data_IF_158523655528
#
_entry.id   IF_158523655528
#
_cell.length_a   1.000
_cell.length_b   1.000
_cell.length_c   1.000
_cell.angle_alpha   90.00
_cell.angle_beta   90.00
_cell.angle_gamma   90.00
#
_symmetry.space_group_name_H-M   'P 1'
#
loop_
_entity.id
_entity.type
_entity.pdbx_description
1 polymer ?
#
# COMPACT_ATOMS: atom_id res chain seq x y z
N UNK A 1 15.62 -22.86 -14.07
CA UNK A 1 14.18 -21.82 -14.17
C UNK A 1 14.29 -20.55 -15.14
N UNK A 2 13.56 -20.04 -15.62
CA UNK A 2 13.47 -18.59 -16.11
C UNK A 2 13.47 -17.35 -15.26
N UNK A 3 12.40 -17.97 -14.35
CA UNK A 3 12.64 -16.86 -13.31
C UNK A 3 12.82 -17.42 -12.17
N UNK A 4 13.82 -18.16 -11.91
CA UNK A 4 15.02 -17.99 -10.22
C UNK A 4 15.68 -16.26 -9.61
N UNK A 5 15.51 -16.44 -8.25
CA UNK A 5 16.44 -15.34 -7.96
C UNK A 5 17.50 -15.21 -8.26
N UNK A 6 18.56 -16.39 -9.20
CA UNK A 6 19.99 -15.30 -9.23
C UNK A 6 19.50 -15.03 -10.44
N UNK A 7 18.78 -15.54 -11.69
CA UNK A 7 18.11 -15.12 -12.92
C UNK A 7 17.81 -13.49 -12.66
N UNK A 8 16.62 -13.15 -11.79
CA UNK A 8 16.01 -11.64 -11.26
C UNK A 8 17.22 -10.76 -10.55
N UNK A 9 18.15 -11.39 -9.61
CA UNK A 9 19.35 -10.12 -9.68
C UNK A 9 19.96 -10.21 -10.73
N UNK A 10 20.80 -10.46 -11.67
CA UNK A 10 21.48 -10.47 -12.47
C UNK A 10 20.48 -9.82 -13.53
N UNK A 11 19.57 -10.07 -13.89
CA UNK A 11 19.04 -8.73 -14.54
C UNK A 11 18.32 -7.16 -13.95
N UNK A 12 18.04 -7.18 -12.45
CA UNK A 12 18.45 -6.44 -11.79
C UNK A 12 19.94 -5.30 -11.97
N UNK A 13 20.83 -6.21 -12.05
CA UNK A 13 22.05 -5.47 -12.00
C UNK A 13 21.92 -4.92 -13.48
N UNK A 14 21.92 -5.67 -14.55
CA UNK A 14 21.73 -5.01 -16.12
C UNK A 14 20.97 -3.62 -16.35
N UNK A 15 19.74 -3.86 -15.71
CA UNK A 15 18.81 -3.10 -15.93
C UNK A 15 19.10 -1.78 -15.09
N UNK A 16 19.76 -1.96 -13.85
CA UNK A 16 20.62 -0.50 -12.95
C UNK A 16 21.32 0.34 -13.46
N UNK A 17 22.05 -0.31 -14.64
CA UNK A 17 23.09 0.86 -14.97
C UNK A 17 22.47 1.40 -16.10
N UNK A 18 20.85 1.39 -16.86
CA UNK A 18 20.71 1.54 -17.89
C UNK A 18 19.33 2.62 -17.63
N UNK A 19 19.00 2.69 -16.24
CA UNK A 19 17.86 3.60 -15.66
C UNK A 19 18.43 4.96 -15.60
N UNK A 20 17.09 5.30 -16.19
CA UNK A 20 17.38 6.93 -16.17
C UNK A 20 16.69 7.61 -14.88
N UNK A 21 17.57 8.28 -14.21
CA UNK A 21 16.90 8.45 -12.85
C UNK A 21 16.68 9.86 -12.87
N UNK A 22 16.11 10.48 -14.18
CA UNK A 22 15.32 11.72 -14.07
C UNK A 22 14.20 11.60 -12.73
N UNK A 23 13.61 11.12 -12.60
CA UNK A 23 12.12 11.03 -11.89
C UNK A 23 12.21 9.90 -10.93
N UNK A 24 13.41 9.03 -10.41
CA UNK A 24 13.39 7.90 -9.49
C UNK A 24 13.70 8.37 -8.04
N UNK A 25 12.57 8.27 -7.25
CA UNK A 25 12.86 8.59 -6.29
C UNK A 25 14.31 8.32 -5.24
N UNK A 26 14.22 9.99 -4.29
CA UNK A 26 15.32 9.92 -3.52
C UNK A 26 15.14 9.97 -2.50
N UNK A 27 13.40 9.93 -1.75
CA UNK A 27 13.28 9.17 -0.57
C UNK A 27 11.91 8.70 -0.55
N UNK A 28 11.72 7.75 -1.59
CA UNK A 28 10.72 6.45 -1.35
C UNK A 28 11.44 5.20 -1.83
N UNK A 29 10.67 4.50 -1.27
CA UNK A 29 11.25 3.00 -1.49
C UNK A 29 10.60 3.08 -3.17
N UNK A 30 11.59 2.97 -3.88
CA UNK A 30 11.10 1.81 -5.49
C UNK A 30 12.20 0.82 -5.73
N UNK A 31 11.46 -0.28 -6.96
CA UNK A 31 12.94 -1.36 -6.83
C UNK A 31 14.25 -0.36 -7.76
N UNK A 32 14.95 -1.42 -7.64
CA UNK A 32 16.19 -1.12 -8.48
C UNK A 32 16.08 -0.86 -9.79
N UNK A 33 15.04 -1.15 -10.57
CA UNK A 33 14.61 -1.30 -11.96
C UNK A 33 13.38 -2.06 -12.36
N UNK A 34 12.74 -1.87 -13.08
CA UNK A 34 11.30 -2.99 -13.31
C UNK A 34 10.13 -1.86 -12.90
N UNK A 35 9.11 -3.15 -12.59
CA UNK A 35 7.86 -2.79 -11.56
C UNK A 35 8.05 -3.07 -10.35
N UNK A 36 7.26 -1.86 -9.45
CA UNK A 36 6.82 -2.54 -8.33
C UNK A 36 5.11 -1.75 -7.91
N UNK A 37 4.42 -2.99 -7.28
CA UNK A 37 3.45 -2.37 -6.53
C UNK A 37 3.17 -2.99 -4.99
N UNK A 38 2.19 -3.92 -4.69
CA UNK A 38 1.93 -3.97 -3.38
C UNK A 38 3.12 -3.60 -2.40
N UNK A 39 3.18 -3.22 -1.18
CA UNK A 39 4.08 -3.77 -0.21
C UNK A 39 3.57 -4.90 0.56
N UNK A 40 4.66 -6.05 0.80
CA UNK A 40 4.46 -6.80 1.35
C UNK A 40 5.46 -7.03 2.44
N UNK A 41 4.77 -8.28 3.48
CA UNK A 41 5.74 -8.72 4.47
C UNK A 41 6.34 -7.83 5.33
N UNK A 42 5.40 -6.08 5.34
CA UNK A 42 6.09 -5.04 6.31
C UNK A 42 6.48 -5.93 8.13
N UNK A 43 7.69 -5.39 8.23
CA UNK A 43 8.21 -6.13 9.74
C UNK A 43 9.00 -5.62 10.30
N UNK A 44 9.36 -6.00 11.57
CA UNK A 44 10.84 -5.56 12.54
C UNK A 44 11.16 -6.56 12.99
N UNK A 45 12.55 -7.12 12.23
CA UNK A 45 13.40 -8.45 12.48
C UNK A 45 14.88 -8.10 12.97
N UNK A 46 15.90 -8.68 13.28
CA UNK A 46 16.83 -8.36 13.89
C UNK A 46 17.57 -6.79 13.99
N UNK A 47 16.69 -6.16 14.93
CA UNK A 47 17.12 -4.40 14.44
C UNK A 47 16.91 -4.19 13.29
N UNK A 48 15.94 -4.73 12.18
CA UNK A 48 16.03 -3.83 10.97
C UNK A 48 14.47 -3.79 10.85
N UNK A 49 13.81 -2.77 9.89
CA UNK A 49 12.34 -2.67 9.36
C UNK A 49 12.94 -3.49 8.55
N UNK A 50 12.13 -4.55 8.06
CA UNK A 50 12.37 -5.28 6.47
C UNK A 50 10.90 -4.93 5.78
N UNK A 51 11.15 -4.49 4.31
CA UNK A 51 10.30 -4.17 3.29
C UNK A 51 10.42 -4.75 2.07
N UNK A 52 9.08 -6.12 1.95
CA UNK A 52 9.03 -6.76 0.46
C UNK A 52 7.96 -5.99 0.09
N UNK A 53 7.86 -6.20 -1.23
CA UNK A 53 7.07 -5.85 -2.04
C UNK A 53 7.11 -6.59 -3.74
N UNK A 54 5.52 -6.23 -4.28
CA UNK A 54 5.54 -7.25 -5.31
C UNK A 54 6.77 -6.68 -6.54
N UNK A 55 7.21 -7.43 -7.35
CA UNK A 55 8.42 -7.34 -8.47
C UNK A 55 7.87 -7.71 -9.20
N UNK A 56 8.33 -7.41 -10.54
CA UNK A 56 8.63 -7.75 -11.99
C UNK A 56 10.08 -7.30 -12.59
N UNK A 57 10.81 -7.73 -12.43
CA UNK A 57 12.21 -7.69 -12.43
C UNK A 57 13.08 -7.37 -13.88
N UNK A 58 12.35 -8.75 -15.04
CA UNK A 58 12.39 -8.29 -16.11
C UNK A 58 11.69 -7.93 -16.97
N UNK A 59 10.32 -6.56 -16.51
CA UNK A 59 9.99 -5.70 -16.95
C UNK A 59 9.44 -4.87 -16.53
N UNK A 60 9.67 -3.26 -16.85
CA UNK A 60 8.42 -2.52 -16.18
C UNK A 60 7.24 -2.23 -16.33
N UNK A 61 7.00 -3.63 -16.76
CA UNK A 61 5.43 -3.76 -16.64
C UNK A 61 5.01 -4.74 -15.39
N UNK A 62 3.74 -4.99 -15.18
CA UNK A 62 3.20 -6.09 -14.71
C UNK A 62 3.59 -7.27 -15.19
N UNK A 63 3.97 -8.55 -14.73
CA UNK A 63 4.08 -9.78 -14.86
C UNK A 63 4.00 -10.79 -13.70
N UNK A 64 5.00 -11.72 -14.03
CA UNK A 64 5.13 -12.78 -12.87
C UNK A 64 6.00 -12.36 -12.42
N UNK A 65 4.90 -12.13 -10.72
CA UNK A 65 5.27 -11.55 -9.53
C UNK A 65 6.76 -12.13 -8.83
N UNK A 66 7.40 -11.40 -8.20
CA UNK A 66 8.17 -11.76 -7.43
C UNK A 66 8.54 -11.25 -5.79
N UNK A 67 8.90 -11.28 -4.67
CA UNK A 67 9.12 -10.48 -3.83
C UNK A 67 10.35 -9.43 -3.73
N UNK A 68 10.45 -8.23 -4.16
CA UNK A 68 11.39 -7.49 -4.34
C UNK A 68 11.85 -7.31 -2.40
N UNK A 69 12.99 -7.05 -2.07
CA UNK A 69 13.39 -6.84 -0.94
C UNK A 69 13.95 -5.61 -0.26
N UNK A 70 13.89 -5.44 0.65
CA UNK A 70 14.87 -3.66 1.22
C UNK A 70 14.67 -4.01 2.94
N UNK A 71 15.56 -3.55 3.43
CA UNK A 71 15.52 -2.94 4.77
C UNK A 71 16.12 -1.51 5.57
N UNK A 72 15.87 -1.22 6.72
CA UNK A 72 15.74 0.08 6.96
C UNK A 72 16.36 -0.04 8.70
N UNK A 73 16.78 0.97 9.02
CA UNK A 73 17.00 1.38 10.30
C UNK A 73 16.19 2.32 10.97
N UNK A 74 15.58 2.99 9.65
CA UNK A 74 14.48 4.55 10.29
C UNK A 74 13.71 4.55 9.61
N UNK A 75 13.18 3.51 8.22
CA UNK A 75 12.21 3.31 7.67
C UNK A 75 11.72 4.72 6.23
N UNK A 76 13.50 5.13 6.70
CA UNK A 76 12.74 6.31 5.15
C UNK A 76 14.75 5.99 4.47
N UNK A 77 15.73 5.46 5.22
CA UNK A 77 16.85 5.30 4.53
C UNK A 77 16.86 3.76 4.14
N UNK A 78 16.70 2.98 3.14
CA UNK A 78 16.45 1.76 2.41
C UNK A 78 17.64 1.71 1.87
N UNK A 79 18.06 -0.11 2.45
CA UNK A 79 19.01 -0.70 1.79
C UNK A 79 18.41 -2.00 0.99
N UNK A 80 18.94 -1.70 -0.17
CA UNK A 80 18.17 -3.42 -1.09
C UNK A 80 18.67 -4.19 -0.93
N UNK A 81 18.28 -5.52 -0.71
CA UNK A 81 18.34 -6.94 -0.44
C UNK A 81 18.22 -7.71 -1.70
N UNK A 82 19.17 -8.50 -1.94
CA UNK A 82 18.39 -9.91 -2.89
C UNK A 82 16.78 -10.26 -2.99
N UNK A 83 16.50 -10.71 -3.96
CA UNK A 83 14.86 -10.76 -4.41
C UNK A 83 14.42 -11.70 -3.33
N UNK A 84 13.47 -12.13 -3.01
CA UNK A 84 13.27 -12.99 -1.90
C UNK A 84 12.82 -14.22 -1.78
N UNK A 85 11.48 -14.10 -3.24
CA UNK A 85 11.25 -14.70 -3.66
C UNK A 85 10.72 -14.91 -5.33
N UNK A 86 11.23 -15.96 -5.59
CA UNK A 86 10.84 -15.77 -7.24
C UNK A 86 9.55 -16.98 -7.48
N UNK A 87 8.98 -16.92 -8.95
CA UNK A 87 8.27 -18.08 -9.04
C UNK A 87 8.67 -19.14 -9.40
N UNK A 88 9.46 -20.03 -8.36
CA UNK A 88 10.06 -21.44 -8.94
C UNK A 88 9.78 -22.66 -8.45
N UNK A 89 8.48 -22.62 -7.56
CA UNK A 89 7.46 -23.65 -7.14
C UNK A 89 6.29 -24.01 -8.33
N UNK A 90 5.65 -25.08 -8.02
CA UNK A 90 4.74 -25.66 -8.65
C UNK A 90 3.44 -25.24 -8.06
N UNK A 91 3.31 -24.38 -7.15
CA UNK A 91 2.14 -23.43 -6.56
C UNK A 91 2.25 -21.55 -6.93
N UNK A 92 3.10 -21.58 -7.64
CA UNK A 92 3.33 -20.14 -7.87
C UNK A 92 4.28 -19.59 -9.02
N UNK A 93 4.03 -20.99 -10.12
CA UNK A 93 4.96 -21.09 -10.57
C UNK A 93 4.12 -19.78 -12.10
N UNK A 94 3.59 -18.86 -11.68
CA UNK A 94 2.89 -17.63 -12.70
C UNK A 94 3.09 -16.09 -11.91
N UNK A 95 3.06 -16.58 -10.11
CA UNK A 95 3.77 -15.29 -9.51
C UNK A 95 3.83 -16.03 -8.13
N UNK A 96 4.36 -14.82 -7.51
CA UNK A 96 4.32 -15.11 -5.84
C UNK A 96 3.87 -14.10 -5.46
N UNK A 97 2.67 -13.74 -5.38
CA UNK A 97 1.51 -12.58 -5.02
C UNK A 97 1.63 -12.31 -3.78
N UNK A 98 1.14 -11.14 -2.92
CA UNK A 98 1.29 -10.35 -1.89
C UNK A 98 0.82 -10.89 -1.09
N UNK A 99 1.23 -10.56 -0.11
CA UNK A 99 1.20 -11.38 1.66
C UNK A 99 2.13 -10.36 2.25
N UNK A 100 2.43 -11.58 4.03
CA UNK A 100 2.60 -10.64 4.96
C UNK A 100 3.77 -11.41 5.84
N UNK A 101 4.55 -10.47 6.72
CA UNK A 101 5.31 -11.33 7.67
C UNK A 101 5.30 -11.49 8.78
N UNK A 102 5.65 -12.38 9.85
CA UNK A 102 5.70 -12.64 11.33
C UNK A 102 7.10 -13.39 11.84
N UNK A 103 7.57 -12.63 12.64
CA UNK A 103 8.41 -13.06 13.75
C UNK A 103 7.68 -14.33 14.85
N UNK A 104 8.69 -15.55 14.53
CA UNK A 104 8.23 -16.20 15.29
C UNK A 104 9.63 -16.98 16.05
N UNK A 105 9.77 -16.72 17.31
CA UNK A 105 11.14 -17.04 17.87
C UNK A 105 11.92 -16.31 17.25
N UNK A 106 13.44 -16.78 16.65
CA UNK A 106 14.65 -16.31 15.97
C UNK A 106 14.58 -16.63 14.33
N UNK A 107 13.00 -16.75 13.88
CA UNK A 107 12.23 -17.34 12.73
C UNK A 107 11.68 -15.93 11.61
N UNK A 108 12.07 -15.57 10.93
CA UNK A 108 11.42 -14.76 9.75
C UNK A 108 10.33 -15.63 9.27
N UNK A 109 9.02 -15.86 8.96
CA UNK A 109 8.04 -16.36 8.26
C UNK A 109 7.54 -15.24 7.34
N UNK A 110 7.49 -15.77 6.26
CA UNK A 110 6.75 -15.06 4.98
C UNK A 110 6.03 -15.87 4.46
N UNK A 111 4.17 -15.04 4.78
CA UNK A 111 3.12 -15.90 4.14
C UNK A 111 2.79 -15.30 2.72
N UNK A 112 2.56 -15.77 1.91
CA UNK A 112 2.29 -15.40 0.71
C UNK A 112 1.42 -16.53 -0.57
N UNK A 113 0.30 -15.67 -1.59
CA UNK A 113 -0.18 -16.55 -1.95
C UNK A 113 0.74 -16.77 -3.22
N UNK A 114 0.92 -18.53 -3.51
CA UNK A 114 1.10 -18.97 -4.73
C UNK A 114 0.40 -18.52 -5.43
N UNK A 115 0.25 -18.09 -6.79
CA UNK A 115 -0.29 -18.20 -8.16
C UNK A 115 -0.19 -18.60 -9.05
N UNK A 116 -0.86 -19.47 -10.43
CA UNK A 116 -1.18 -19.97 -11.11
C UNK A 116 -2.33 -20.00 -11.75
N UNK A 117 -2.47 -20.63 -13.10
CA UNK A 117 -3.03 -20.79 -14.34
C UNK A 117 -3.30 -22.16 -14.29
N UNK A 118 -4.50 -22.76 -14.45
CA UNK A 118 -4.86 -23.86 -15.05
C UNK A 118 -5.70 -23.95 -16.54
N UNK A 119 -5.25 -23.11 -16.79
CA UNK A 119 -5.89 -23.21 -18.35
C UNK A 119 -5.14 -21.97 -19.44
N UNK A 120 -6.81 -21.07 -19.94
CA UNK A 120 -6.04 -19.88 -20.29
C UNK A 120 -5.88 -18.58 -19.49
N UNK A 121 -5.09 -17.80 -19.40
CA UNK A 121 -4.85 -17.13 -18.16
C UNK A 121 -5.93 -15.71 -18.38
N UNK A 122 -6.84 -15.45 -20.00
CA UNK A 122 -7.96 -15.00 -20.19
C UNK A 122 -9.38 -15.04 -19.44
N UNK A 123 -9.59 -16.18 -18.57
CA UNK A 123 -10.36 -16.68 -18.64
C UNK A 123 -9.84 -16.85 -16.98
N UNK A 124 -10.62 -16.22 -16.21
CA UNK A 124 -10.63 -15.80 -14.04
C UNK A 124 -11.19 -16.98 -13.71
N UNK A 125 -12.09 -18.37 -14.16
CA UNK A 125 -12.16 -19.17 -13.95
C UNK A 125 -10.72 -19.97 -13.72
N UNK A 126 -10.32 -20.34 -14.21
CA UNK A 126 -8.77 -20.96 -14.66
C UNK A 126 -7.78 -20.31 -13.29
N UNK A 127 -7.71 -19.55 -12.57
CA UNK A 127 -7.33 -19.30 -11.34
C UNK A 127 -7.38 -19.96 -10.13
N UNK A 128 -5.94 -20.38 -9.35
CA UNK A 128 -5.78 -21.15 -8.71
C UNK A 128 -4.73 -20.52 -8.06
N UNK A 129 -4.91 -19.96 -6.59
CA UNK A 129 -4.36 -19.17 -5.49
C UNK A 129 -4.56 -19.75 -4.22
N UNK A 130 -3.43 -19.77 -4.09
CA UNK A 130 -3.01 -20.45 -2.94
C UNK A 130 -1.87 -20.20 -1.72
N UNK A 131 -2.32 -20.11 -0.01
CA UNK A 131 -0.99 -19.64 0.69
C UNK A 131 -0.28 -20.45 0.83
N UNK A 132 1.17 -19.96 0.39
CA UNK A 132 2.67 -20.84 0.97
C UNK A 132 3.35 -19.85 2.07
N UNK A 133 3.88 -20.88 2.73
CA UNK A 133 4.92 -20.24 3.61
C UNK A 133 5.97 -20.38 3.50
N UNK A 134 7.39 -19.69 3.41
CA UNK A 134 8.65 -19.46 3.65
C UNK A 134 9.26 -19.16 5.17
N UNK A 135 10.59 -19.12 5.27
CA UNK A 135 11.03 -18.72 6.67
C UNK A 135 12.24 -18.36 6.28
N UNK A 136 13.31 -18.18 7.15
CA UNK A 136 14.54 -17.26 7.25
C UNK A 136 14.87 -17.20 8.77
N UNK A 137 16.03 -17.34 8.67
CA UNK A 137 16.54 -16.98 10.53
C UNK A 137 17.82 -15.87 10.01
N UNK A 138 18.17 -15.44 9.05
CA UNK A 138 19.19 -14.27 8.64
C UNK A 138 18.18 -12.88 8.19
N UNK A 139 17.23 -13.15 7.67
CA UNK A 139 16.31 -12.60 6.97
C UNK A 139 16.48 -12.06 5.96
N UNK A 140 17.08 -12.75 5.05
CA UNK A 140 17.61 -12.62 3.91
C UNK A 140 17.53 -13.98 2.99
N UNK A 141 17.55 -15.07 3.37
CA UNK A 141 17.56 -16.15 2.26
C UNK A 141 16.58 -16.83 2.91
N UNK A 142 15.62 -17.26 2.21
CA UNK A 142 14.03 -17.80 2.59
C UNK A 142 14.09 -19.21 2.13
N UNK A 143 13.53 -20.42 3.12
CA UNK A 143 13.63 -21.49 2.38
C UNK A 143 11.86 -21.98 2.18
N UNK A 144 11.24 -21.85 0.94
CA UNK A 144 10.03 -22.41 0.89
C UNK A 144 9.56 -23.60 1.74
N UNK A 145 8.75 -23.50 2.07
CA UNK A 145 7.70 -24.70 3.04
C UNK A 145 6.71 -25.38 2.31
N UNK A 146 6.35 -24.87 1.44
CA UNK A 146 4.86 -25.00 0.87
C UNK A 146 3.70 -24.51 0.68
N UNK A 147 3.01 -25.32 0.62
CA UNK A 147 1.51 -24.77 0.24
C UNK A 147 0.94 -24.79 1.49
N UNK A 148 0.36 -24.16 2.51
CA UNK A 148 0.11 -24.23 3.83
C UNK A 148 -1.81 -24.34 3.84
N UNK A 149 -2.08 -23.48 2.95
CA UNK A 149 -3.55 -23.40 2.19
C UNK A 149 -4.08 -23.59 0.90
N UNK A 150 -4.57 -24.37 0.50
CA UNK A 150 -5.48 -24.43 -0.34
C UNK A 150 -6.36 -23.95 -0.96
N UNK A 151 -6.59 -23.90 -2.38
CA UNK A 151 -7.63 -22.51 -2.93
C UNK A 151 -9.11 -23.87 -2.65
N UNK A 152 -10.10 -22.76 -1.46
CA UNK A 152 -11.49 -23.22 -1.42
C UNK A 152 -12.00 -23.75 -2.73
N UNK A 153 -12.94 -24.47 -2.39
CA UNK A 153 -13.64 -24.85 -3.21
C UNK A 153 -14.90 -23.49 -4.05
N UNK A 154 -14.86 -23.05 -5.26
CA UNK A 154 -15.34 -21.82 -5.73
C UNK A 154 -14.44 -21.07 -5.39
N UNK A 155 -13.70 -20.47 -5.22
CA UNK A 155 -13.13 -19.17 -4.50
C UNK A 155 -11.53 -19.42 -5.62
N UNK A 156 -12.27 -19.30 -6.76
CA UNK A 156 -10.61 -18.70 -7.61
C UNK A 156 -10.00 -17.84 -7.38
N UNK A 157 -10.58 -16.50 -6.61
CA UNK A 157 -9.63 -15.24 -6.47
C UNK A 157 -9.66 -15.49 -4.84
N UNK A 158 -8.23 -15.48 -4.19
CA UNK A 158 -7.99 -16.20 -2.71
C UNK A 158 -6.48 -15.37 -2.70
N UNK A 159 -6.61 -14.42 -2.08
CA UNK A 159 -4.99 -14.21 -1.88
C UNK A 159 -5.00 -12.65 -0.56
N UNK A 160 -3.99 -12.90 -0.70
CA UNK A 160 -3.25 -11.35 0.14
C UNK A 160 -3.24 -11.81 1.48
N UNK A 161 -2.55 -12.90 2.15
CA UNK A 161 -2.61 -13.44 3.61
C UNK A 161 -1.96 -12.29 4.31
N UNK A 162 -2.65 -11.79 5.39
CA UNK A 162 -1.96 -11.17 6.66
C UNK A 162 -2.13 -12.12 7.85
N UNK A 163 -1.30 -12.47 8.59
CA UNK A 163 -1.11 -12.67 9.94
C UNK A 163 -0.70 -12.00 10.85
N UNK A 164 -1.28 -12.64 12.25
CA UNK A 164 -1.05 -12.18 12.80
C UNK A 164 -1.03 -13.02 14.39
N UNK A 165 -0.40 -12.59 15.50
CA UNK A 165 -0.59 -13.52 16.50
C UNK A 165 -1.54 -12.94 17.92
N UNK A 166 -2.66 -13.39 18.08
CA UNK A 166 -3.38 -12.95 19.60
C UNK A 166 -3.34 -14.33 20.26
N UNK A 167 -2.65 -13.75 21.27
CA UNK A 167 -2.46 -14.58 22.74
C UNK A 167 -1.84 -15.86 22.23
N UNK A 168 -1.88 -16.95 22.19
CA UNK A 168 -1.05 -18.13 21.73
C UNK A 168 -1.24 -18.70 20.41
N UNK A 169 -2.34 -18.29 19.68
CA UNK A 169 -2.78 -18.45 18.05
C UNK A 169 -2.35 -17.54 17.07
N UNK A 170 -2.10 -17.94 16.28
CA UNK A 170 -1.74 -16.79 14.91
C UNK A 170 -3.22 -17.57 14.30
N UNK A 171 -3.30 -16.18 13.49
CA UNK A 171 -4.81 -15.84 12.94
C UNK A 171 -4.29 -15.27 11.63
N UNK A 172 -5.24 -15.68 10.65
CA UNK A 172 -4.77 -15.24 8.98
C UNK A 172 -6.20 -14.49 8.68
N UNK A 173 -6.11 -13.13 7.89
CA UNK A 173 -7.08 -13.07 6.95
C UNK A 173 -6.46 -13.16 5.80
N UNK A 174 -7.43 -13.64 4.72
CA UNK A 174 -7.28 -13.65 3.46
C UNK A 174 -8.30 -12.62 2.65
N UNK A 175 -8.33 -11.83 1.44
CA UNK A 175 -9.14 -11.52 0.56
C UNK A 175 -9.67 -12.74 -0.40
N UNK A 176 -11.12 -12.34 -0.62
CA UNK A 176 -12.05 -13.32 -2.14
C UNK A 176 -12.55 -12.63 -2.42
N UNK A 177 -12.76 -13.46 -3.77
CA UNK A 177 -14.25 -13.04 -4.47
C UNK A 177 -15.02 -14.41 -4.46
N UNK A 178 -16.24 -14.42 -4.14
CA UNK A 178 -17.44 -15.17 -4.10
C UNK A 178 -18.25 -15.04 -4.42
N UNK A 179 -18.76 -15.31 -5.57
CA UNK A 179 -20.25 -14.60 -6.42
C UNK A 179 -20.36 -13.39 -6.80
N UNK A 180 -19.36 -12.77 -7.15
CA UNK A 180 -19.19 -11.24 -7.20
C UNK A 180 -19.19 -10.40 -5.78
N UNK A 181 -18.89 -11.16 -4.70
CA UNK A 181 -19.01 -10.77 -2.97
C UNK A 181 -17.45 -10.44 -3.09
N UNK A 182 -17.10 -9.37 -2.54
CA UNK A 182 -15.54 -9.05 -2.10
C UNK A 182 -15.97 -9.33 -0.66
N UNK A 183 -14.79 -10.48 -0.03
CA UNK A 183 -14.51 -11.39 1.76
C UNK A 183 -13.56 -11.25 2.17
N UNK A 184 -13.52 -11.21 3.42
CA UNK A 184 -12.34 -11.47 4.00
C UNK A 184 -12.33 -12.27 4.72
N UNK A 185 -11.59 -13.79 4.37
CA UNK A 185 -11.72 -15.36 5.47
C UNK A 185 -10.87 -14.74 6.35
N UNK A 186 -11.09 -15.95 7.42
CA UNK A 186 -10.36 -15.81 8.43
C UNK A 186 -10.16 -17.66 9.29
N UNK A 187 -8.90 -17.55 9.28
CA UNK A 187 -8.15 -18.72 9.96
C UNK A 187 -7.31 -18.20 10.68
N UNK A 188 -7.14 -19.70 11.45
CA UNK A 188 -6.69 -20.04 13.10
C UNK A 188 -5.67 -21.20 12.74
N UNK A 189 -4.40 -20.60 13.15
CA UNK A 189 -3.37 -21.54 13.24
C UNK A 189 -2.44 -21.72 14.81
N UNK A 190 -1.69 -23.23 15.47
CA UNK A 190 -0.91 -22.86 16.56
C UNK A 190 0.49 -22.92 16.06
N UNK A 191 0.70 -23.17 14.51
CA UNK A 191 1.98 -23.07 14.41
C UNK A 191 2.18 -22.71 12.97
N UNK A 192 1.55 -21.94 12.50
CA UNK A 192 1.82 -20.80 11.00
C UNK A 192 1.84 -22.14 9.72
N UNK A 193 1.73 -23.43 10.15
CA UNK A 193 1.48 -24.57 9.03
C UNK A 193 0.23 -25.39 8.46
N UNK A 194 -0.30 -25.46 9.74
CA UNK A 194 -1.90 -26.33 9.92
C UNK A 194 -2.68 -25.11 10.42
N UNK A 195 -3.94 -24.67 9.15
CA UNK A 195 -4.66 -23.62 9.41
C UNK A 195 -6.29 -24.51 9.79
N UNK A 196 -7.08 -23.52 10.21
CA UNK A 196 -8.63 -24.15 10.51
C UNK A 196 -9.45 -22.50 9.85
N UNK A 197 -10.29 -23.27 9.04
CA UNK A 197 -11.14 -21.89 8.52
C UNK A 197 -11.82 -21.77 10.02
N UNK A 198 -11.78 -20.31 10.42
CA UNK A 198 -12.77 -19.49 11.06
C UNK A 198 -13.94 -18.89 10.45
N UNK A 199 -14.33 -19.07 9.02
CA UNK A 199 -15.39 -18.80 8.55
C UNK A 199 -15.21 -17.03 7.75
N UNK A 200 -15.84 -16.36 7.81
CA UNK A 200 -15.68 -15.22 7.12
C UNK A 200 -15.69 -14.05 8.26
N UNK A 201 -14.79 -13.35 8.13
CA UNK A 201 -14.45 -11.89 9.13
C UNK A 201 -15.56 -10.83 8.47
N UNK A 202 -15.43 -10.42 7.38
CA UNK A 202 -16.05 -9.57 6.87
C UNK A 202 -16.18 -9.97 5.58
N UNK A 203 -17.88 -9.27 4.95
CA UNK A 203 -18.25 -9.28 3.61
C UNK A 203 -18.86 -8.22 2.70
N UNK A 204 -18.68 -8.05 1.73
CA UNK A 204 -19.43 -6.81 0.59
C UNK A 204 -20.62 -6.63 0.81
N UNK A 205 -21.09 -5.59 1.21
CA UNK A 205 -22.88 -5.32 0.91
C UNK A 205 -22.91 -4.65 -0.06
N UNK A 206 -24.28 -4.52 -0.51
CA UNK A 206 -24.48 -4.21 -1.95
C UNK A 206 -23.30 -2.58 -2.44
N UNK A 207 -22.59 -2.72 -3.15
CA UNK A 207 -22.03 -1.58 -3.74
C UNK A 207 -20.44 -1.23 -3.04
N UNK A 208 -20.23 -2.48 -2.32
CA UNK A 208 -18.84 -2.44 -1.75
C UNK A 208 -17.75 -3.61 -2.50
N UNK A 209 -17.90 -3.79 -3.26
CA UNK A 209 -17.05 -4.22 -4.15
C UNK A 209 -16.96 -5.73 -4.24
N UNK A 210 -16.72 -6.37 -5.71
CA UNK A 210 -16.73 -7.49 -5.81
C UNK A 210 -15.45 -8.51 -5.23
N UNK A 211 -14.43 -7.72 -5.35
CA UNK A 211 -12.95 -8.48 -4.46
C UNK A 211 -12.50 -7.49 -3.50
N UNK A 212 -12.43 -7.97 -2.27
CA UNK A 212 -11.32 -7.21 -1.37
C UNK A 212 -9.97 -7.68 -1.17
N UNK A 213 -9.20 -7.01 -1.71
CA UNK A 213 -7.60 -7.23 -2.19
C UNK A 213 -6.74 -6.70 -0.86
N UNK A 214 -5.42 -7.38 -0.26
CA UNK A 214 -4.79 -6.70 1.00
C UNK A 214 -5.30 -6.35 2.20
N UNK A 215 -6.43 -7.49 2.34
CA UNK A 215 -6.61 -7.35 4.52
C UNK A 215 -5.76 -6.99 4.90
N UNK A 216 -6.16 -6.07 6.03
CA UNK A 216 -4.85 -6.05 7.12
C UNK A 216 -5.88 -5.66 8.35
N UNK A 217 -5.58 -6.40 9.22
CA UNK A 217 -6.88 -6.70 10.81
C UNK A 217 -6.16 -6.59 11.72
N UNK A 218 -5.57 -5.72 11.99
CA UNK A 218 -5.14 -5.07 13.64
C UNK A 218 -6.41 -4.34 14.88
N UNK A 219 -5.44 -4.38 15.70
CA UNK A 219 -5.76 -3.54 17.00
C UNK A 219 -4.78 -2.24 16.93
N UNK A 220 -6.03 -1.02 17.12
CA UNK A 220 -5.47 0.20 17.38
C UNK A 220 -5.82 0.99 18.29
N UNK A 221 -5.78 1.23 19.39
CA UNK A 221 -6.35 2.16 21.09
C UNK A 221 -8.14 1.36 21.02
N UNK A 222 -7.79 0.41 21.14
CA UNK A 222 -8.81 -0.58 21.84
C UNK A 222 -10.08 -0.53 20.76
N UNK A 223 -9.67 -0.28 19.71
CA UNK A 223 -10.90 -0.52 18.21
C UNK A 223 -9.86 -1.60 17.59
N UNK A 224 -10.95 -3.05 16.66
CA UNK A 224 -10.14 -3.23 15.64
C UNK A 224 -10.41 -2.65 14.35
N UNK A 225 -9.63 -2.41 13.54
CA UNK A 225 -9.00 -2.15 12.01
C UNK A 225 -9.34 -2.74 11.22
N UNK A 226 -9.90 -3.13 9.93
CA UNK A 226 -9.80 -3.84 8.88
C UNK A 226 -9.89 -2.91 7.87
N UNK A 227 -8.58 -3.08 7.25
CA UNK A 227 -7.98 -2.30 6.45
C UNK A 227 -7.60 -3.19 4.62
N UNK A 228 -8.53 -2.59 3.84
CA UNK A 228 -8.28 -3.75 2.36
C UNK A 228 -8.71 -2.41 1.68
N UNK A 229 -8.41 -3.06 0.29
CA UNK A 229 -8.43 -2.40 -1.02
C UNK A 229 -9.45 -3.14 -1.99
N UNK A 230 -11.04 -2.37 -1.90
CA UNK A 230 -11.90 -3.41 -2.57
C UNK A 230 -11.64 -2.76 -3.83
N UNK A 231 -12.13 -3.67 -4.83
CA UNK A 231 -12.34 -3.54 -6.67
C UNK A 231 -14.07 -3.56 -6.40
N UNK A 232 -14.08 -2.52 -7.71
CA UNK A 232 -15.60 -2.29 -7.95
C UNK A 232 -16.37 -1.89 -7.64
N UNK A 233 -15.71 -0.68 -6.66
CA UNK A 233 -17.03 0.52 -5.64
C UNK A 233 -16.65 1.46 -6.95
N UNK A 234 -18.22 2.10 -7.11
CA UNK A 234 -18.84 3.05 -7.70
C UNK A 234 -18.21 4.39 -7.41
N UNK A 235 -17.50 5.36 -8.14
CA UNK A 235 -17.63 6.82 -7.77
C UNK A 235 -18.83 7.32 -6.89
N UNK A 236 -18.75 8.22 -5.72
CA UNK A 236 -19.63 9.18 -5.70
C UNK A 236 -19.06 10.23 -5.30
N UNK A 237 -19.88 11.63 -6.04
CA UNK A 237 -19.20 12.49 -6.16
C UNK A 237 -17.96 12.81 -6.49
N UNK A 238 -17.15 13.72 -5.01
CA UNK A 238 -16.02 13.56 -4.57
C UNK A 238 -15.32 12.30 -4.11
N UNK A 239 -16.20 11.35 -3.40
CA UNK A 239 -15.65 9.87 -3.30
C UNK A 239 -15.51 8.98 -4.27
N UNK A 240 -14.54 8.13 -4.29
CA UNK A 240 -14.28 6.76 -4.74
C UNK A 240 -14.00 7.01 -6.08
N UNK A 241 -13.03 8.09 -6.91
CA UNK A 241 -12.43 8.39 -8.07
C UNK A 241 -11.38 7.62 -8.30
N UNK A 242 -11.06 7.07 -7.55
CA UNK A 242 -9.40 5.96 -8.52
C UNK A 242 -10.00 4.74 -8.73
N UNK A 243 -9.55 4.28 -9.74
CA UNK A 243 -9.85 2.94 -10.30
C UNK A 243 -10.55 2.13 -9.00
N UNK A 244 -9.79 1.42 -8.37
CA UNK A 244 -10.39 0.89 -7.07
C UNK A 244 -9.68 1.80 -6.16
N UNK A 245 -10.37 1.62 -4.59
CA UNK A 245 -10.00 2.25 -3.35
C UNK A 245 -9.27 1.58 -2.24
N UNK A 246 -8.73 1.97 -1.27
CA UNK A 246 -7.88 1.65 -0.27
C UNK A 246 -8.67 2.35 1.02
N UNK A 247 -9.60 1.53 2.08
CA UNK A 247 -9.66 1.85 2.92
C UNK A 247 -10.23 1.29 4.32
N UNK A 248 -10.96 1.09 5.14
CA UNK A 248 -10.98 0.66 6.45
C UNK A 248 -12.41 0.45 6.79
N UNK A 249 -12.99 -0.38 7.43
CA UNK A 249 -14.09 -0.61 8.77
C UNK A 249 -13.06 -0.68 9.89
N UNK A 250 -14.12 0.17 10.80
CA UNK A 250 -13.72 -0.15 12.29
C UNK A 250 -14.89 -0.97 12.91
N UNK A 251 -14.70 -1.76 14.19
CA UNK A 251 -15.53 -2.38 15.02
C UNK A 251 -14.75 -3.20 16.18
N UNK A 252 -15.45 -3.99 17.01
CA UNK A 252 -15.24 -4.97 17.80
C UNK A 252 -14.86 -6.09 17.31
N UNK A 253 -13.43 -6.85 17.69
CA UNK A 253 -13.66 -8.14 17.30
C UNK A 253 -12.82 -9.01 18.71
N UNK A 254 -13.02 -10.23 19.35
CA UNK A 254 -12.50 -11.27 19.60
C UNK A 254 -12.28 -12.49 18.99
N UNK A 255 -11.57 -13.08 19.90
CA UNK A 255 -11.22 -14.85 19.58
C UNK A 255 -12.41 -15.80 19.73
N UNK A 256 -12.98 -16.20 18.30
CA UNK A 256 -14.44 -17.21 17.94
C UNK A 256 -15.65 -16.39 18.20
N UNK A 257 -15.47 -14.75 18.41
CA UNK A 257 -16.95 -14.13 18.03
C UNK A 257 -16.94 -13.41 16.56
N UNK A 258 -17.74 -12.82 15.71
CA UNK A 258 -18.10 -12.41 14.72
C UNK A 258 -17.39 -10.79 14.96
N UNK A 259 -16.71 -10.37 13.82
CA UNK A 259 -16.45 -8.78 13.96
C UNK A 259 -17.77 -7.68 13.47
N UNK A 260 -17.70 -6.98 14.46
CA UNK A 260 -19.31 -5.82 14.83
C UNK A 260 -18.32 -4.89 14.05
N UNK A 261 -18.58 -4.52 12.98
CA UNK A 261 -18.79 -3.34 12.40
C UNK A 261 -19.28 -2.30 12.83
N UNK A 262 -18.45 -0.96 13.14
CA UNK A 262 -19.62 0.00 13.69
C UNK A 262 -19.42 1.15 12.68
N UNK A 263 -18.79 1.46 11.35
CA UNK A 263 -18.95 2.43 10.50
C UNK A 263 -19.16 1.62 9.17
N UNK A 264 -19.37 2.28 8.12
CA UNK A 264 -19.42 2.73 7.14
C UNK A 264 -18.06 2.86 6.13
N UNK A 265 -17.95 2.15 5.48
CA UNK A 265 -16.18 2.10 4.55
C UNK A 265 -15.63 3.49 3.84
N UNK A 266 -14.87 4.10 5.28
CA UNK A 266 -13.62 5.02 5.18
C UNK A 266 -12.70 4.64 3.96
N UNK A 267 -12.54 5.57 2.97
CA UNK A 267 -11.58 6.16 2.22
C UNK A 267 -10.41 6.12 3.21
N UNK A 268 -8.88 5.61 2.52
CA UNK A 268 -7.65 5.87 3.69
C UNK A 268 -6.96 6.89 3.13
N UNK A 269 -6.98 6.99 1.86
CA UNK A 269 -6.20 8.25 0.91
C UNK A 269 -7.05 8.82 0.20
N UNK A 270 -7.38 9.98 -0.34
CA UNK A 270 -8.07 10.96 -0.54
C UNK A 270 -7.04 11.43 -2.59
N UNK A 271 -6.21 11.40 -1.89
CA UNK A 271 -5.06 11.65 -3.17
C UNK A 271 -5.45 11.03 -4.87
N UNK A 272 -4.86 10.79 -5.64
CA UNK A 272 -4.87 10.58 -7.34
C UNK A 272 -4.66 8.36 -7.27
N UNK A 273 -3.69 8.60 -6.21
CA UNK A 273 -3.06 7.04 -6.85
C UNK A 273 -2.56 6.56 -5.41
N UNK A 274 -2.99 5.52 -4.57
CA UNK A 274 -2.84 4.86 -3.50
C UNK A 274 -3.23 3.88 -3.14
N UNK A 275 -3.21 2.66 -3.16
CA UNK A 275 -3.44 0.90 -3.36
C UNK A 275 -2.75 -0.15 -2.38
N UNK A 276 -3.33 -1.35 -2.20
CA UNK A 276 -2.62 -1.92 -1.20
C UNK A 276 -1.83 -1.98 0.08
N UNK A 277 -2.63 -0.77 0.56
CA UNK A 277 -1.74 -0.45 1.78
C UNK A 277 -1.22 -1.31 2.83
N UNK A 278 -0.26 -1.72 3.94
CA UNK A 278 -0.21 -2.90 4.15
C UNK A 278 0.82 -2.13 6.00
N UNK A 279 -0.04 -2.42 7.09
CA UNK A 279 0.54 -1.79 8.40
C UNK A 279 1.16 -3.04 9.06
N UNK A 280 2.17 -2.94 10.03
CA UNK A 280 3.14 -3.35 11.01
C UNK A 280 3.63 -2.37 12.15
N UNK A 281 4.04 -2.85 13.41
CA UNK A 281 3.87 -2.64 14.51
C UNK A 281 5.23 -2.14 14.44
N UNK A 282 5.41 -1.42 15.37
CA UNK A 282 7.33 -0.83 15.32
C UNK A 282 8.00 -1.09 16.59
N UNK A 283 8.77 -1.24 16.88
CA UNK A 283 9.76 -1.76 18.48
C UNK A 283 8.99 -0.88 19.39
N UNK A 284 8.95 0.02 19.19
CA UNK A 284 7.51 0.91 20.06
C UNK A 284 6.51 1.19 20.05
N UNK A 285 5.76 0.55 19.75
CA UNK A 285 4.22 0.07 19.76
C UNK A 285 3.43 0.78 18.75
N UNK A 286 4.54 2.05 17.74
CA UNK A 286 3.64 2.48 16.82
C UNK A 286 3.15 1.87 15.74
N UNK A 287 1.65 1.89 14.99
CA UNK A 287 1.13 1.01 14.06
C UNK A 287 1.81 2.43 12.39
N UNK A 288 2.30 1.68 11.84
CA UNK A 288 2.59 2.41 10.65
C UNK A 288 2.36 1.88 9.19
N UNK A 289 1.83 2.88 8.41
CA UNK A 289 0.80 1.95 7.14
C UNK A 289 2.13 2.40 5.83
N UNK A 290 2.04 1.57 4.99
CA UNK A 290 2.88 1.85 3.99
C UNK A 290 1.97 1.74 2.51
N UNK A 291 1.64 1.83 1.59
CA UNK A 291 1.16 1.93 0.10
C UNK A 291 1.83 1.84 -0.89
N UNK A 292 1.73 1.59 -2.18
CA UNK A 292 1.81 1.46 -3.43
C UNK A 292 1.34 3.13 -3.89
N UNK A 293 2.18 3.70 -3.90
CA UNK A 293 1.84 4.83 -4.75
C UNK A 293 1.24 4.62 -6.43
N UNK A 294 0.33 4.54 -7.10
CA UNK A 294 -0.07 4.26 -8.10
C UNK A 294 -1.13 3.84 -8.32
N UNK A 295 -1.74 3.55 -9.24
CA UNK A 295 -3.01 3.15 -9.51
C UNK A 295 -3.32 2.06 -10.78
N UNK A 296 -3.95 1.00 -11.05
CA UNK A 296 -4.15 -0.01 -11.85
C UNK A 296 -4.51 1.01 -13.08
N UNK A 297 -3.73 0.47 -14.53
CA UNK A 297 -4.35 1.19 -15.63
C UNK A 297 -3.85 2.26 -15.74
N UNK A 298 -3.13 3.16 -14.60
CA UNK A 298 -2.88 4.77 -14.54
C UNK A 298 -2.12 4.56 -15.72
N UNK A 299 -1.46 5.84 -16.43
CA UNK A 299 -0.59 5.92 -17.45
C UNK A 299 0.89 6.04 -16.19
N UNK A 300 1.96 5.36 -16.71
CA UNK A 300 3.16 5.28 -15.68
C UNK A 300 4.13 5.98 -16.66
N UNK A 301 4.36 7.37 -16.94
CA UNK A 301 5.50 7.79 -17.85
C UNK A 301 6.74 7.48 -17.24
N UNK A 302 7.06 6.95 -16.28
CA UNK A 302 8.34 6.64 -15.74
C UNK A 302 8.63 4.86 -16.17
N UNK A 303 7.90 4.64 -16.84
CA UNK A 303 8.39 3.06 -17.57
C UNK A 303 9.07 3.95 -18.86
N UNK A 304 9.49 5.00 -19.33
CA UNK A 304 10.40 4.76 -20.01
C UNK A 304 12.02 5.38 -19.83
N UNK A 305 11.62 5.28 -18.48
CA UNK A 305 13.00 5.74 -17.41
C UNK A 305 13.48 4.30 -17.08
N UNK A 306 12.92 3.12 -17.20
CA UNK A 306 13.13 1.76 -16.66
C UNK A 306 13.05 1.34 -15.84
N UNK A 307 11.74 2.17 -14.98
CA UNK A 307 11.12 1.72 -13.81
C UNK A 307 10.00 1.95 -13.62
N UNK A 308 9.00 1.32 -12.81
CA UNK A 308 7.56 1.72 -12.69
C UNK A 308 7.15 1.68 -10.86
N UNK A 309 6.35 2.52 -10.43
CA UNK A 309 5.93 2.79 -9.48
C UNK A 309 6.49 2.44 -8.09
N UNK A 310 6.56 3.44 -6.90
CA UNK A 310 7.18 3.34 -5.73
C UNK A 310 6.31 3.33 -4.47
N UNK A 311 6.74 3.22 -3.29
CA UNK A 311 6.01 3.19 -1.95
C UNK A 311 5.81 4.37 -1.25
N UNK A 312 4.88 4.46 -0.40
CA UNK A 312 4.48 6.15 -0.11
C UNK A 312 5.60 5.86 0.92
N UNK A 313 5.54 6.81 2.17
CA UNK A 313 6.65 7.60 2.71
C UNK A 313 5.62 7.08 3.93
N UNK A 314 6.45 6.11 4.81
CA UNK A 314 5.61 5.75 6.13
C UNK A 314 4.83 7.29 6.76
N UNK A 315 3.94 5.97 7.45
CA UNK A 315 2.59 7.17 8.23
C UNK A 315 2.49 6.42 9.28
N UNK A 316 2.20 7.19 10.62
CA UNK A 316 1.72 6.50 11.80
C UNK A 316 0.28 7.08 11.84
N UNK A 317 0.03 5.51 12.09
CA UNK A 317 -1.83 5.52 12.55
C UNK A 317 -1.90 5.57 13.80
N UNK A 318 -2.91 6.87 14.22
CA UNK A 318 -4.02 6.92 15.55
C UNK A 318 -5.55 6.84 15.65
N UNK A 319 -6.20 6.22 16.42
CA UNK A 319 -7.72 6.88 16.41
C UNK A 319 -7.74 8.39 16.79
N UNK A 320 -8.93 9.28 16.25
CA UNK A 320 -9.05 10.63 16.54
C UNK A 320 -10.60 10.38 17.32
N UNK A 321 -10.54 11.67 18.05
CA UNK A 321 -11.78 11.82 19.29
C UNK A 321 -13.23 11.31 18.65
N UNK A 322 -13.20 11.21 16.81
CA UNK A 322 -14.43 10.73 16.41
C UNK A 322 -14.59 9.16 15.89
N UNK A 323 -13.60 8.63 16.36
CA UNK A 323 -13.08 7.21 15.74
C UNK A 323 -12.83 7.29 14.26
N UNK A 324 -12.16 8.50 13.95
CA UNK A 324 -11.74 8.28 12.58
C UNK A 324 -9.91 7.91 12.60
N UNK A 325 -9.57 7.16 11.65
CA UNK A 325 -8.14 6.93 11.59
C UNK A 325 -7.54 8.06 10.89
N UNK A 326 -6.36 8.57 12.08
CA UNK A 326 -5.43 9.84 11.52
C UNK A 326 -4.27 9.19 10.92
N UNK A 327 -3.89 9.77 9.71
CA UNK A 327 -2.60 9.26 9.50
C UNK A 327 -1.35 11.01 9.17
N UNK A 328 -0.43 10.35 9.92
CA UNK A 328 0.44 11.37 9.72
C UNK A 328 1.81 10.83 9.15
N UNK A 329 3.13 11.68 8.49
CA UNK A 329 4.29 11.25 8.79
C UNK A 329 4.35 10.70 9.53
N UNK A 330 5.44 9.49 9.24
CA UNK A 330 5.89 8.59 10.71
C UNK A 330 7.17 10.20 11.39
N UNK A 331 7.32 9.72 12.08
CA UNK A 331 8.52 10.74 12.96
C UNK A 331 10.33 11.01 12.20
N UNK A 332 10.40 9.65 11.42
CA UNK A 332 11.71 9.25 11.11
C UNK A 332 11.64 10.24 9.63
N UNK A 333 9.98 10.58 9.22
CA UNK A 333 10.29 11.25 8.12
C UNK A 333 11.31 12.63 8.09
N UNK A 334 11.17 13.31 9.47
CA UNK A 334 11.88 14.53 9.56
C UNK A 334 13.42 14.38 9.36
N UNK A 335 13.76 13.47 9.55
CA UNK A 335 15.42 12.98 9.71
C UNK A 335 15.89 13.22 8.28
N UNK A 336 14.81 13.68 7.34
CA UNK A 336 14.97 13.41 5.55
C UNK A 336 15.05 15.31 5.47
N UNK A 337 14.70 16.09 6.48
CA UNK A 337 14.73 17.67 6.45
C UNK A 337 16.27 18.27 6.36
N UNK A 338 16.73 19.37 5.26
CA UNK A 338 17.75 19.48 5.06
C UNK A 338 17.53 20.95 5.89
N UNK A 339 18.04 22.05 4.35
CA UNK A 339 17.47 23.74 4.91
C UNK A 339 16.45 24.33 4.96
N UNK A 340 16.10 24.85 5.75
CA UNK A 340 14.89 25.49 6.07
C UNK A 340 15.18 27.02 5.31
N UNK A 341 14.40 27.35 5.11
CA UNK A 341 13.80 28.42 4.21
C UNK A 341 12.58 29.20 4.70
N UNK A 342 12.59 30.06 5.37
CA UNK A 342 11.77 31.42 6.16
C UNK A 342 10.62 32.29 4.92
N UNK A 343 9.39 31.84 4.60
CA UNK A 343 8.98 32.68 4.06
C UNK A 343 8.94 33.83 4.51
N UNK A 344 8.56 35.19 3.90
CA UNK A 344 7.70 36.04 4.93
C UNK A 344 6.25 36.23 4.79
N UNK A 345 5.68 36.60 5.70
CA UNK A 345 4.03 36.70 5.41
C UNK A 345 3.90 37.82 4.85
N UNK A 346 2.95 37.55 3.54
CA UNK A 346 2.35 38.04 2.69
C UNK A 346 1.10 38.16 2.44
N UNK A 347 0.64 39.54 2.03
CA UNK A 347 -1.00 38.91 1.54
C UNK A 347 -1.03 39.31 -0.15
N UNK A 348 -1.60 38.24 -0.39
CA UNK A 348 -1.77 38.11 -2.21
C UNK A 348 -3.43 38.64 -2.61
N UNK A 349 -3.58 39.12 -3.69
CA UNK A 349 -4.62 39.76 -3.90
C UNK A 349 -4.62 39.33 -6.21
N UNK A 350 -4.86 38.47 -6.32
CA UNK A 350 -5.39 38.10 -7.94
C UNK A 350 -3.67 38.11 -8.08
N UNK A 351 -2.85 37.62 -7.49
CA UNK A 351 -1.72 37.14 -8.10
C UNK A 351 -0.91 35.53 -7.50
N UNK A 352 0.01 35.57 -8.09
CA UNK A 352 1.05 34.51 -7.73
C UNK A 352 2.55 35.44 -7.01
N UNK A 353 2.93 34.45 -6.36
CA UNK A 353 4.57 34.58 -6.09
C UNK A 353 4.81 33.02 -6.33
N UNK A 354 6.28 33.31 -6.80
CA UNK A 354 7.48 32.11 -6.87
C UNK A 354 8.21 31.78 -5.98
N UNK A 355 7.81 30.76 -5.41
CA UNK A 355 8.42 30.68 -3.87
C UNK A 355 9.84 30.18 -3.93
N UNK A 356 10.13 29.86 -5.34
CA UNK A 356 11.47 28.46 -5.41
C UNK A 356 11.11 28.33 -7.23
N UNK A 357 12.29 28.93 -7.73
CA UNK A 357 12.61 28.44 -9.29
C UNK A 357 12.53 27.31 -9.56
N UNK A 358 13.35 26.07 -8.58
CA UNK A 358 13.48 25.10 -9.20
C UNK A 358 13.92 23.98 -8.25
N UNK A 359 12.82 23.29 -7.56
CA UNK A 359 13.21 22.57 -6.56
C UNK A 359 12.80 21.03 -6.74
N UNK A 360 13.35 19.66 -6.64
CA UNK A 360 13.38 18.23 -6.82
C UNK A 360 12.11 17.67 -5.56
N UNK A 361 12.89 18.07 -4.43
CA UNK A 361 12.48 16.98 -3.44
C UNK A 361 12.15 18.39 -2.23
N UNK A 362 11.10 18.46 -1.48
CA UNK A 362 10.84 19.47 -0.67
C UNK A 362 9.52 19.15 0.28
N UNK A 363 9.64 19.80 1.70
CA UNK A 363 8.26 19.67 2.15
C UNK A 363 8.06 21.46 2.27
N UNK A 364 6.87 21.73 2.36
CA UNK A 364 6.11 22.87 2.18
C UNK A 364 5.40 22.95 3.86
N UNK A 365 5.40 23.77 4.62
CA UNK A 365 4.18 24.26 5.57
C UNK A 365 3.94 25.77 5.96
N UNK A 366 2.93 25.64 5.51
CA UNK A 366 1.94 26.61 5.24
C UNK A 366 0.79 26.85 6.03
N UNK A 367 0.70 28.03 6.56
CA UNK A 367 -0.23 28.84 7.41
C UNK A 367 -1.02 29.77 6.75
N UNK A 368 -2.67 29.85 6.41
CA UNK A 368 -3.45 30.81 5.80
C UNK A 368 -3.94 31.72 6.66
N UNK A 369 -4.27 32.48 7.01
CA UNK A 369 -5.31 33.69 7.75
C UNK A 369 -6.46 33.46 6.58
N UNK A 370 -7.48 32.64 7.11
CA UNK A 370 -8.82 32.75 6.76
C UNK A 370 -9.80 33.40 7.37
N UNK A 371 -9.40 34.06 8.03
CA UNK A 371 -10.41 35.21 9.02
C UNK A 371 -10.79 36.28 8.12
N UNK A 372 -9.78 36.80 7.34
CA UNK A 372 -9.92 38.03 6.87
C UNK A 372 -9.97 37.79 5.27
N UNK A 373 -9.61 36.40 4.81
CA UNK A 373 -10.07 36.23 3.26
C UNK A 373 -11.28 36.31 2.62
N UNK A 374 -11.04 36.78 1.63
CA UNK A 374 -12.37 36.75 0.74
C UNK A 374 -11.76 36.01 -1.00
N UNK A 375 -10.87 35.53 -0.66
CA UNK A 375 -10.48 34.93 -2.02
C UNK A 375 -11.28 33.58 -2.26
N UNK A 376 -12.02 33.51 -3.45
CA UNK A 376 -12.47 32.14 -4.15
C UNK A 376 -11.92 31.00 -4.02
N UNK A 377 -10.53 31.35 -4.22
CA UNK A 377 -9.44 30.53 -4.51
C UNK A 377 -8.34 30.59 -3.85
N UNK A 378 -7.16 29.47 -2.79
CA UNK A 378 -6.08 30.37 -2.35
C UNK A 378 -5.52 28.87 -2.23
N UNK A 379 -3.85 28.47 -2.72
CA UNK A 379 -3.12 27.63 -2.16
C UNK A 379 -1.91 27.71 -3.20
N UNK A 380 -0.85 26.35 -3.46
CA UNK A 380 0.04 26.21 -4.07
C UNK A 380 -0.11 25.81 -5.31
N UNK A 381 0.81 25.96 -6.58
CA UNK A 381 1.43 25.26 -7.99
C UNK A 381 2.37 24.79 -7.75
N UNK A 382 2.82 23.53 -8.37
CA UNK A 382 3.88 23.12 -8.04
C UNK A 382 4.38 22.66 -10.07
N UNK A 383 4.92 23.65 -10.09
CA UNK A 383 5.21 23.53 -12.24
C UNK A 383 3.76 24.35 -12.30
N UNK A 384 3.87 23.87 -13.92
CA UNK A 384 2.27 24.34 -14.25
C UNK A 384 1.19 22.98 -14.55
N UNK A 385 1.42 21.74 -14.00
CA UNK A 385 0.90 20.58 -13.99
C UNK A 385 -0.21 20.05 -12.56
N UNK A 386 0.52 20.68 -11.06
CA UNK A 386 -0.24 20.29 -9.84
C UNK A 386 -0.42 21.22 -9.19
N UNK A 387 -1.24 21.68 -8.63
CA UNK A 387 -2.03 22.41 -7.77
C UNK A 387 -2.70 21.35 -6.83
N UNK A 388 -2.56 22.33 -5.30
CA UNK A 388 -3.43 21.95 -4.06
C UNK A 388 -3.78 23.29 -3.51
N UNK A 389 -5.20 23.53 -3.43
CA UNK A 389 -5.88 24.47 -3.38
C UNK A 389 -7.00 24.67 -2.41
N UNK A 390 -7.21 25.57 -1.88
CA UNK A 390 -8.52 26.00 -0.90
C UNK A 390 -9.73 26.40 -1.86
N UNK A 391 -10.98 25.82 -1.99
CA UNK A 391 -11.93 26.52 -2.87
C UNK A 391 -13.31 26.80 -2.01
N UNK A 392 -13.17 28.03 -1.71
CA UNK A 392 -14.25 28.58 -0.85
C UNK A 392 -15.63 28.58 -1.07
N UNK A 393 -15.97 28.64 -2.44
CA UNK A 393 -17.41 28.14 -2.68
C UNK A 393 -17.55 26.48 -2.40
N UNK A 394 -16.87 25.75 -2.87
CA UNK A 394 -16.94 24.42 -2.51
C UNK A 394 -17.23 23.74 -1.11
N UNK A 395 -16.32 24.91 -0.13
CA UNK A 395 -15.67 24.53 0.90
C UNK A 395 -15.22 23.12 1.23
N UNK A 396 -13.87 23.34 0.18
CA UNK A 396 -13.30 21.76 0.12
C UNK A 396 -11.69 22.00 -0.19
N UNK A 397 -10.48 21.46 0.59
CA UNK A 397 -9.06 21.39 -0.56
C UNK A 397 -9.37 20.75 -1.63
N UNK A 398 -8.63 21.01 -2.52
CA UNK A 398 -9.07 20.32 -3.84
C UNK A 398 -6.63 19.85 -4.30
N UNK A 399 -7.03 18.91 -4.42
CA UNK A 399 -5.28 18.76 -5.24
C UNK A 399 -6.43 18.41 -6.83
N UNK A 400 -5.56 19.01 -8.07
CA UNK A 400 -5.64 19.11 -9.28
C UNK A 400 -4.36 18.45 -9.78
N UNK A 401 -4.40 17.67 -10.72
CA UNK A 401 -3.81 17.18 -11.77
C UNK A 401 -3.51 17.64 -12.71
N UNK A 402 -2.81 18.28 -13.92
CA UNK A 402 -2.88 18.27 -15.58
C UNK A 402 -1.71 17.67 -15.69
N UNK A 403 -1.18 17.07 -16.45
CA UNK A 403 -0.58 16.28 -17.29
C UNK A 403 -0.85 16.01 -18.67
N UNK A 404 -1.67 16.02 -19.49
CA UNK A 404 -2.60 16.01 -20.60
C UNK A 404 -1.63 14.55 -21.72
N UNK A 405 -0.08 15.14 -21.55
CA UNK A 405 1.42 14.82 -22.18
C UNK A 405 1.15 13.50 -21.69
N UNK A 406 0.92 12.96 -20.54
CA UNK A 406 1.36 11.73 -20.12
C UNK A 406 -0.23 10.85 -19.84
N UNK A 407 -1.24 11.53 -19.99
CA UNK A 407 -2.77 10.91 -19.58
C UNK A 407 -3.22 10.93 -18.38
N UNK A 408 -2.42 12.00 -17.41
CA UNK A 408 -2.24 12.29 -16.13
C UNK A 408 -3.14 12.96 -15.93
N UNK A 409 -4.66 13.24 -15.71
CA UNK A 409 -5.20 14.83 -15.06
C UNK A 409 -6.42 14.01 -14.16
N UNK A 410 -6.79 15.16 -13.67
CA UNK A 410 -7.81 15.04 -12.71
C UNK A 410 -8.01 15.51 -11.65
N UNK A 411 -8.84 15.46 -10.99
CA UNK A 411 -9.38 16.49 -9.46
C UNK A 411 -9.31 15.93 -8.28
N UNK A 412 -9.19 15.49 -7.18
CA UNK A 412 -9.16 15.09 -6.06
C UNK A 412 -9.85 15.99 -4.79
N UNK A 413 -10.61 15.95 -4.03
CA UNK A 413 -10.68 16.86 -3.06
C UNK A 413 -11.59 16.22 -1.62
N UNK A 414 -11.27 16.54 -0.81
CA UNK A 414 -11.75 16.46 0.94
C UNK A 414 -12.68 17.82 1.12
N UNK A 415 -13.51 17.56 1.99
CA UNK A 415 -14.13 18.78 2.94
C UNK A 415 -13.23 19.33 4.10
N UNK A 416 -13.43 20.74 3.53
CA UNK A 416 -12.85 21.05 5.17
C UNK A 416 -13.15 21.27 6.06
N UNK A 417 -12.32 21.04 7.07
CA UNK A 417 -13.04 20.58 8.44
C UNK A 417 -13.84 21.68 8.99
N UNK A 418 -14.99 21.34 9.39
CA UNK A 418 -15.61 22.67 9.89
C UNK A 418 -14.95 23.62 11.86
N UNK A 419 -14.28 24.53 11.33
CA UNK A 419 -13.97 25.65 12.67
C UNK A 419 -12.92 25.28 13.40
N UNK A 420 -11.98 24.67 12.58
CA UNK A 420 -10.28 24.39 12.82
C UNK A 420 -9.41 25.39 11.27
N UNK A 421 -9.16 26.43 12.17
CA UNK A 421 -7.79 26.80 11.22
C UNK A 421 -7.18 25.41 10.52
N UNK A 422 -6.89 25.69 8.89
CA UNK A 422 -6.20 25.23 8.21
C UNK A 422 -4.87 25.46 8.20
#
# INVERSE_FOLDING_TARGET
MMYSISNAERELQAKSVDLNPRWYPRYHLAARAGWINDPNGLVWFDGWCHAFYQHHPYSNQWGPMHWGHARSKDLVHWEHLPVALAPEGPEDKDGCFSGSAVVDGDTLALIYTGHKFHGDPADENNLYQVQCLATSRDGIHFERQGMVIDTPPGMHHFRDPKVWREGESWYMVVGARVDDVGQVRLYRSDDLRHWQDAGILAQAETGMGYMWECPDFFELDGKRVLMFSPQGMAADGFARRNLFQSGYLLGDWQPGQPFVREEEFVELDSGHDFYAPQSFLTPDGRRIVIGWLDMWESPLPEQQDGWAGMLSLPRELSLGANNRLLMRPAKEVEGLRRDWFPWPVSSLKNQQLTMVERCETMEVNLHWDTANSCAEQYGLSFGEGLKVYVDNQMQRLVLERRYPQYGLCGTRSVPLPTGSAL
#
